data_IF_468948316760
#
_entry.id   IF_468948316760
#
_cell.length_a   1.000
_cell.length_b   1.000
_cell.length_c   1.000
_cell.angle_alpha   90.00
_cell.angle_beta   90.00
_cell.angle_gamma   90.00
#
_symmetry.space_group_name_H-M   'P 1'
#
loop_
_entity.id
_entity.type
_entity.pdbx_description
1 polymer ?
#
# COMPACT_ATOMS: atom_id res chain seq x y z
N UNK A 1 -82.91 18.29 17.89
CA UNK A 1 -81.80 19.10 17.16
C UNK A 1 -81.00 19.38 18.30
N UNK A 2 -79.68 19.97 17.90
CA UNK A 2 -78.10 20.53 18.44
C UNK A 2 -77.53 19.22 19.53
N UNK A 3 -76.67 18.85 18.26
CA UNK A 3 -75.12 18.71 18.64
C UNK A 3 -74.40 19.02 20.03
N UNK A 4 -73.76 18.33 19.98
CA UNK A 4 -73.19 18.31 21.72
C UNK A 4 -71.77 17.62 21.10
N UNK A 5 -70.55 18.66 21.41
CA UNK A 5 -69.21 18.48 21.35
C UNK A 5 -68.99 18.16 22.58
N UNK A 6 -67.88 17.22 22.08
CA UNK A 6 -66.98 16.77 23.59
C UNK A 6 -65.34 16.74 23.11
N UNK A 7 -64.58 17.68 23.79
CA UNK A 7 -63.65 18.44 24.00
C UNK A 7 -62.34 17.18 24.33
N UNK A 8 -60.93 16.71 23.40
CA UNK A 8 -60.25 15.75 24.25
C UNK A 8 -59.57 16.39 25.09
N UNK A 9 -59.16 16.07 25.87
CA UNK A 9 -57.70 16.38 26.67
C UNK A 9 -56.86 14.79 26.80
N UNK A 10 -55.51 14.76 26.54
CA UNK A 10 -54.82 13.53 26.24
C UNK A 10 -54.34 12.58 27.77
N UNK A 11 -53.30 11.85 27.48
CA UNK A 11 -52.32 11.26 28.23
C UNK A 11 -51.34 10.86 27.38
N UNK A 12 -50.26 11.30 27.54
CA UNK A 12 -49.08 11.00 26.88
C UNK A 12 -48.29 9.54 27.40
N UNK A 13 -48.16 8.04 27.06
CA UNK A 13 -47.71 7.66 27.35
C UNK A 13 -46.25 7.08 26.98
N UNK A 14 -45.27 7.41 27.88
CA UNK A 14 -43.86 6.86 27.31
C UNK A 14 -43.80 5.84 27.26
N UNK A 15 -43.32 4.92 25.78
CA UNK A 15 -42.83 3.89 25.86
C UNK A 15 -41.29 4.14 25.71
N UNK A 16 -40.26 3.54 26.97
CA UNK A 16 -39.34 2.98 26.87
C UNK A 16 -38.75 2.11 25.83
N UNK A 17 -38.00 1.99 24.58
CA UNK A 17 -37.89 0.68 24.60
C UNK A 17 -36.29 0.19 24.74
N UNK A 18 -36.18 -0.56 25.42
CA UNK A 18 -34.98 -1.19 25.61
C UNK A 18 -34.40 -2.04 24.20
N UNK A 19 -33.02 -1.58 24.01
CA UNK A 19 -32.23 -1.62 23.12
C UNK A 19 -31.39 -2.90 23.90
N UNK A 20 -31.77 -4.29 23.85
CA UNK A 20 -30.60 -5.40 23.88
C UNK A 20 -29.51 -5.08 23.42
N UNK A 21 -28.60 -4.73 24.12
CA UNK A 21 -27.17 -4.57 23.31
C UNK A 21 -26.76 -6.08 23.15
N UNK A 22 -26.84 -6.95 21.85
CA UNK A 22 -26.30 -8.49 21.91
C UNK A 22 -24.63 -7.93 22.03
N UNK A 23 -23.65 -8.05 22.79
CA UNK A 23 -22.24 -8.03 23.04
C UNK A 23 -22.22 -9.43 22.39
N UNK A 24 -21.59 -9.25 21.67
CA UNK A 24 -21.03 -10.38 20.23
C UNK A 24 -19.74 -10.31 21.11
N UNK A 25 -19.15 -11.73 21.97
CA UNK A 25 -17.85 -11.72 22.72
C UNK A 25 -17.35 -11.80 20.93
N UNK A 26 -16.31 -11.02 21.21
CA UNK A 26 -15.06 -11.42 19.90
C UNK A 26 -14.37 -12.76 20.30
N UNK A 27 -14.57 -13.59 19.47
CA UNK A 27 -13.90 -14.68 19.35
C UNK A 27 -12.70 -14.40 18.83
N UNK A 28 -11.19 -14.07 19.37
CA UNK A 28 -9.96 -14.42 18.74
C UNK A 28 -9.69 -15.77 18.22
N UNK A 29 -9.76 -15.52 16.93
CA UNK A 29 -9.25 -16.88 16.24
C UNK A 29 -7.77 -17.20 17.04
N UNK A 30 -7.85 -18.83 17.15
CA UNK A 30 -6.44 -19.24 17.56
C UNK A 30 -5.75 -18.53 16.30
N UNK A 31 -4.79 -18.40 16.65
CA UNK A 31 -3.30 -17.81 15.37
C UNK A 31 -3.01 -18.70 14.47
N UNK A 32 -2.87 -18.50 13.21
CA UNK A 32 -2.36 -19.79 12.31
C UNK A 32 -1.09 -20.64 12.88
N UNK A 33 -0.11 -19.96 13.43
CA UNK A 33 0.90 -20.99 14.11
C UNK A 33 0.46 -21.56 15.57
N UNK A 34 -0.46 -21.37 15.49
CA UNK A 34 -1.39 -22.23 16.81
C UNK A 34 -2.37 -23.30 16.57
N UNK A 35 -2.67 -23.34 14.88
CA UNK A 35 -3.87 -23.96 14.35
C UNK A 35 -2.93 -25.14 13.69
N UNK A 36 -4.11 -26.30 14.15
CA UNK A 36 -3.20 -27.76 12.92
C UNK A 36 -3.77 -27.55 11.48
N UNK A 37 -2.56 -27.84 10.60
CA UNK A 37 -2.56 -27.30 9.44
C UNK A 37 -3.19 -29.02 9.09
N UNK A 38 -3.92 -28.72 7.66
CA UNK A 38 -4.23 -29.81 6.48
C UNK A 38 -3.63 -29.51 5.60
N UNK A 39 -2.72 -28.69 5.57
CA UNK A 39 -2.23 -28.61 3.93
C UNK A 39 -0.74 -28.98 4.35
N UNK A 40 -0.49 -29.36 3.07
CA UNK A 40 0.74 -30.71 2.39
C UNK A 40 1.08 -30.23 1.45
N UNK A 41 2.82 -30.51 1.16
CA UNK A 41 3.75 -30.24 0.25
C UNK A 41 3.51 -31.43 -0.70
N UNK A 42 3.72 -31.24 -1.67
CA UNK A 42 3.78 -32.45 -2.49
C UNK A 42 4.54 -33.78 -2.23
N UNK A 43 5.35 -33.48 -1.36
CA UNK A 43 5.46 -34.85 -0.60
C UNK A 43 5.07 -35.48 0.26
N UNK A 44 4.00 -34.82 0.77
CA UNK A 44 3.13 -34.89 1.62
C UNK A 44 3.26 -34.36 3.10
N UNK A 45 4.35 -33.99 3.44
CA UNK A 45 4.76 -33.24 4.39
C UNK A 45 4.24 -31.90 4.62
N UNK A 46 3.74 -32.20 6.41
CA UNK A 46 2.61 -30.95 6.66
C UNK A 46 3.60 -29.72 6.76
N UNK A 47 2.17 -28.46 6.17
CA UNK A 47 2.78 -26.64 5.83
C UNK A 47 1.96 -25.95 7.49
N UNK A 48 3.22 -25.87 8.39
CA UNK A 48 3.29 -24.84 9.91
C UNK A 48 3.14 -23.96 9.65
N UNK A 49 2.96 -22.84 10.39
CA UNK A 49 3.37 -21.73 10.35
C UNK A 49 4.26 -21.14 12.08
N UNK A 50 4.95 -20.13 11.81
CA UNK A 50 5.34 -20.19 13.20
C UNK A 50 6.17 -18.74 13.51
N UNK A 51 5.10 -17.86 14.54
CA UNK A 51 5.20 -16.24 14.31
C UNK A 51 6.41 -15.84 14.80
N UNK A 52 7.43 -14.62 14.66
CA UNK A 52 7.97 -14.11 15.42
C UNK A 52 7.70 -12.71 15.45
N UNK A 53 8.48 -12.42 16.71
CA UNK A 53 8.02 -10.72 16.93
C UNK A 53 9.63 -10.30 16.45
N UNK A 54 9.64 -9.77 15.17
CA UNK A 54 10.65 -8.68 14.67
C UNK A 54 10.98 -7.48 14.97
N UNK A 55 9.55 -6.62 15.66
CA UNK A 55 9.52 -5.35 16.40
C UNK A 55 8.48 -4.82 17.20
N UNK A 56 8.76 -4.53 18.21
CA UNK A 56 7.24 -3.75 19.05
C UNK A 56 7.93 -2.50 19.97
N UNK A 57 6.84 -1.79 20.31
CA UNK A 57 7.09 -0.78 21.37
C UNK A 57 7.54 -0.71 22.25
N UNK A 58 7.43 -1.82 23.07
CA UNK A 58 7.79 -2.20 24.04
C UNK A 58 9.60 -2.62 24.19
N UNK A 59 10.06 -3.35 23.20
CA UNK A 59 11.08 -3.92 22.95
C UNK A 59 12.01 -2.68 22.51
N UNK A 60 11.60 -1.99 21.43
CA UNK A 60 12.30 -0.74 20.80
C UNK A 60 12.26 0.23 22.03
N UNK A 61 11.65 0.78 22.77
CA UNK A 61 11.42 1.85 23.76
C UNK A 61 10.74 2.53 23.46
N UNK A 62 10.45 2.49 21.69
CA UNK A 62 10.38 3.75 21.16
C UNK A 62 8.33 3.58 20.67
N UNK A 63 7.41 4.13 20.82
CA UNK A 63 6.03 4.69 21.03
C UNK A 63 5.41 4.74 19.52
N UNK A 64 5.62 3.86 18.99
CA UNK A 64 4.93 3.53 17.57
C UNK A 64 3.87 2.90 17.39
N UNK A 65 2.79 2.91 16.63
CA UNK A 65 1.67 1.96 15.85
C UNK A 65 1.40 2.26 14.65
N UNK A 66 0.44 1.44 13.85
CA UNK A 66 0.19 1.66 12.50
C UNK A 66 0.99 1.43 11.48
N UNK A 67 1.42 0.22 11.50
CA UNK A 67 2.37 -0.44 10.25
C UNK A 67 1.10 -0.82 9.25
N UNK A 68 1.88 0.24 8.39
CA UNK A 68 0.88 0.82 6.88
C UNK A 68 1.52 -0.32 5.79
N UNK A 69 3.25 0.10 5.73
CA UNK A 69 3.95 -0.67 4.49
C UNK A 69 5.13 -1.23 5.31
N UNK A 70 5.87 -1.72 4.24
CA UNK A 70 7.32 -2.66 4.36
C UNK A 70 7.90 -2.82 3.38
N UNK A 71 9.01 -3.14 3.09
CA UNK A 71 9.92 -3.25 1.77
C UNK A 71 11.36 -4.47 2.36
N UNK A 72 10.92 -5.15 2.02
CA UNK A 72 12.53 -5.97 2.29
C UNK A 72 13.83 -6.51 1.51
N UNK A 73 14.71 -6.14 1.80
CA UNK A 73 16.08 -6.44 1.62
C UNK A 73 17.50 -6.44 1.79
N UNK A 74 18.40 -6.66 1.62
CA UNK A 74 19.50 -6.94 2.22
C UNK A 74 20.70 -5.23 2.12
N UNK A 75 20.21 -4.51 3.09
CA UNK A 75 20.27 -3.28 2.99
C UNK A 75 21.62 -2.73 3.77
N UNK A 76 22.29 -3.78 4.69
CA UNK A 76 23.61 -3.57 5.14
C UNK A 76 24.97 -4.83 4.47
N UNK A 77 24.32 -5.56 3.36
CA UNK A 77 25.18 -6.51 2.57
C UNK A 77 25.62 -7.59 3.79
N UNK A 78 25.42 -8.10 4.45
CA UNK A 78 25.52 -9.10 5.60
C UNK A 78 25.23 -10.47 5.22
N UNK A 79 24.35 -10.43 3.95
CA UNK A 79 23.62 -11.62 3.34
C UNK A 79 22.26 -12.28 4.44
N UNK A 80 21.83 -11.27 5.21
CA UNK A 80 20.52 -11.72 5.60
C UNK A 80 19.53 -10.76 5.22
N UNK A 81 18.52 -10.98 5.13
CA UNK A 81 17.24 -10.13 4.53
C UNK A 81 16.69 -9.08 5.44
N UNK A 82 17.03 -8.00 5.41
CA UNK A 82 16.76 -6.98 6.21
C UNK A 82 15.14 -5.93 5.63
N UNK A 83 14.14 -5.86 6.76
CA UNK A 83 13.17 -4.84 6.62
C UNK A 83 13.35 -3.29 6.60
N UNK A 84 12.63 -2.45 6.16
CA UNK A 84 12.44 -1.19 6.33
C UNK A 84 10.81 -1.04 6.77
N UNK A 85 10.47 -0.78 7.67
CA UNK A 85 8.71 -0.31 8.22
C UNK A 85 8.51 0.66 8.18
N UNK A 86 7.19 1.04 7.75
CA UNK A 86 6.20 2.47 8.34
C UNK A 86 5.56 2.24 9.37
N UNK A 87 5.67 3.28 9.71
CA UNK A 87 4.22 3.68 11.24
C UNK A 87 3.77 4.68 11.24
N UNK A 88 2.48 5.01 10.88
CA UNK A 88 1.65 6.10 10.63
C UNK A 88 1.94 6.78 11.94
N UNK A 89 1.84 5.88 13.33
CA UNK A 89 1.96 5.85 14.56
C UNK A 89 0.51 7.20 15.34
N UNK A 90 -0.15 7.16 14.57
CA UNK A 90 -1.77 7.34 15.11
C UNK A 90 -2.44 5.97 15.59
N UNK A 91 -3.75 5.92 15.90
CA UNK A 91 -4.23 4.98 16.28
C UNK A 91 -5.95 5.21 16.66
N UNK A 92 -6.31 6.15 16.74
CA UNK A 92 -7.50 6.87 16.31
C UNK A 92 -8.06 7.48 14.63
N UNK A 93 -7.11 7.39 13.82
CA UNK A 93 -7.32 7.32 12.57
C UNK A 93 -7.74 6.31 11.25
N UNK A 94 -9.02 6.94 10.32
CA UNK A 94 -9.03 6.29 9.43
C UNK A 94 -9.15 7.12 8.10
N UNK A 95 -8.18 6.78 7.48
CA UNK A 95 -7.81 7.17 6.12
C UNK A 95 -9.20 7.45 5.20
N UNK A 96 -10.40 6.53 5.47
CA UNK A 96 -11.39 5.53 4.61
C UNK A 96 -12.09 6.30 5.01
N UNK A 97 -12.37 7.23 6.43
CA UNK A 97 -13.56 8.29 6.64
C UNK A 97 -13.17 9.87 6.53
N UNK A 98 -13.71 10.30 6.54
CA UNK A 98 -14.22 11.78 6.01
C UNK A 98 -14.30 12.20 8.05
N UNK A 99 -13.40 12.76 8.66
CA UNK A 99 -13.78 13.65 9.96
C UNK A 99 -13.83 15.01 9.63
N UNK A 100 -14.93 15.78 10.09
CA UNK A 100 -14.69 17.07 10.46
C UNK A 100 -14.05 17.66 11.83
N UNK A 101 -13.04 18.27 11.41
CA UNK A 101 -12.23 19.16 12.38
C UNK A 101 -10.91 18.14 13.06
N UNK A 102 -10.87 16.76 13.09
CA UNK A 102 -9.59 16.08 13.05
C UNK A 102 -8.49 16.41 12.68
N UNK A 103 -7.48 16.96 13.35
CA UNK A 103 -6.23 17.28 13.12
C UNK A 103 -4.90 16.11 14.11
N UNK A 104 -4.79 14.93 12.70
CA UNK A 104 -3.19 14.06 13.45
C UNK A 104 -2.56 14.88 14.54
N UNK A 105 -1.97 14.25 15.67
CA UNK A 105 -0.42 14.35 16.07
C UNK A 105 0.61 14.09 14.60
N UNK A 106 1.62 15.02 14.81
CA UNK A 106 2.22 14.69 13.68
C UNK A 106 3.59 13.71 14.50
N UNK A 107 3.04 12.47 14.34
CA UNK A 107 3.71 11.28 14.58
C UNK A 107 4.11 10.41 13.39
N UNK A 108 4.70 9.32 13.39
CA UNK A 108 5.26 8.59 11.83
C UNK A 108 6.57 8.23 12.57
N UNK A 109 7.06 7.12 12.10
CA UNK A 109 8.10 6.24 11.79
C UNK A 109 8.82 5.71 10.91
N UNK A 110 10.11 5.74 10.36
CA UNK A 110 10.94 4.46 9.47
C UNK A 110 11.48 4.20 10.15
N UNK A 111 11.56 2.75 9.81
CA UNK A 111 12.65 1.79 10.64
C UNK A 111 13.15 0.74 10.22
N UNK A 112 14.54 0.66 10.90
CA UNK A 112 15.15 -0.70 9.66
C UNK A 112 15.76 -1.28 10.62
N UNK A 113 15.25 -2.72 10.25
CA UNK A 113 15.04 -4.46 11.04
C UNK A 113 16.59 -5.17 10.33
N UNK A 114 17.27 -4.84 10.91
CA UNK A 114 18.48 -5.62 10.18
C UNK A 114 18.14 -7.22 10.81
N UNK A 115 18.55 -7.76 10.16
CA UNK A 115 18.35 -9.77 10.07
C UNK A 115 19.75 -10.13 10.69
N UNK A 116 19.44 -11.63 10.89
CA UNK A 116 20.59 -12.19 11.27
C UNK A 116 20.38 -13.89 11.22
N UNK A 117 21.48 -14.61 11.06
CA UNK A 117 21.15 -15.92 10.99
C UNK A 117 20.43 -16.76 12.31
N UNK A 118 19.99 -15.57 13.24
CA UNK A 118 19.32 -16.15 13.95
C UNK A 118 18.01 -15.21 13.96
N UNK A 119 16.69 -16.05 13.50
CA UNK A 119 15.57 -15.37 13.07
C UNK A 119 14.89 -14.49 14.22
N UNK A 120 15.61 -15.19 15.29
CA UNK A 120 14.68 -14.16 16.68
C UNK A 120 15.86 -13.14 16.94
N UNK A 121 16.83 -12.80 16.35
CA UNK A 121 17.77 -11.69 16.41
C UNK A 121 18.09 -10.76 15.71
N UNK A 122 16.91 -9.07 15.74
CA UNK A 122 17.60 -8.39 15.31
C UNK A 122 17.62 -7.12 15.67
N UNK A 123 18.50 -6.03 15.10
CA UNK A 123 18.78 -4.74 14.86
C UNK A 123 17.83 -3.66 14.91
N UNK A 124 16.71 -3.01 15.38
CA UNK A 124 16.14 -2.68 14.63
C UNK A 124 16.67 -0.82 15.07
N UNK A 125 16.27 -0.06 14.95
CA UNK A 125 16.78 1.56 14.30
C UNK A 125 15.56 2.51 13.79
N UNK A 126 15.39 3.75 14.17
CA UNK A 126 14.43 4.63 14.03
C UNK A 126 15.53 5.16 12.86
N UNK A 127 15.27 5.59 11.53
CA UNK A 127 16.20 6.64 10.57
C UNK A 127 14.82 7.89 10.08
N UNK A 128 13.83 7.49 10.58
CA UNK A 128 13.25 8.95 10.22
C UNK A 128 12.07 8.71 11.15
N UNK A 129 11.74 10.35 12.00
CA UNK A 129 10.49 10.20 12.54
C UNK A 129 9.18 11.27 12.67
N UNK A 130 8.38 11.67 13.15
CA UNK A 130 7.37 12.42 13.39
C UNK A 130 7.89 13.40 11.89
N UNK A 131 8.11 14.95 12.38
CA UNK A 131 8.34 16.22 11.46
C UNK A 131 8.85 15.47 9.87
N UNK A 132 9.95 14.87 10.02
CA UNK A 132 10.67 14.46 8.85
C UNK A 132 9.56 13.40 8.27
N UNK A 133 8.68 12.65 8.70
CA UNK A 133 8.06 11.69 8.11
C UNK A 133 6.38 11.68 8.47
N UNK A 134 5.04 12.59 8.39
CA UNK A 134 4.53 12.25 9.09
C UNK A 134 3.45 11.36 8.24
N UNK A 135 3.09 10.81 8.92
CA UNK A 135 2.25 9.58 8.48
C UNK A 135 2.58 9.03 7.20
N UNK A 136 3.84 8.24 7.12
CA UNK A 136 4.19 7.16 6.70
C UNK A 136 3.13 6.10 6.26
N UNK A 137 2.97 5.82 5.00
CA UNK A 137 2.10 4.68 4.24
C UNK A 137 2.94 3.83 3.59
N UNK A 138 3.88 4.09 3.11
CA UNK A 138 4.83 2.89 1.97
C UNK A 138 5.76 3.34 2.31
N UNK A 139 7.38 2.59 1.93
CA UNK A 139 8.44 2.63 1.45
C UNK A 139 9.04 1.81 0.34
N UNK A 140 9.81 2.45 -0.25
CA UNK A 140 10.99 1.57 -1.47
C UNK A 140 12.17 1.38 -0.79
N UNK A 141 13.19 0.33 -1.34
CA UNK A 141 14.24 0.52 -0.90
C UNK A 141 15.28 0.14 -2.87
N UNK A 142 15.90 1.31 -2.58
CA UNK A 142 16.79 1.29 -3.91
C UNK A 142 18.42 1.97 -3.85
N UNK A 143 19.29 1.96 -4.69
CA UNK A 143 20.73 2.56 -5.22
C UNK A 143 20.50 3.94 -5.53
N UNK A 144 19.95 4.54 -5.43
CA UNK A 144 19.44 6.57 -6.12
C UNK A 144 20.88 7.07 -6.28
N UNK A 145 22.05 6.63 -5.33
CA UNK A 145 23.51 7.66 -5.44
C UNK A 145 24.51 6.81 -6.05
N UNK A 146 23.89 5.71 -6.71
CA UNK A 146 24.78 5.02 -7.36
C UNK A 146 26.36 4.26 -6.24
N UNK A 147 26.08 4.15 -5.29
CA UNK A 147 26.94 3.66 -4.32
C UNK A 147 27.02 2.18 -3.97
N UNK A 148 26.30 1.81 -4.48
CA UNK A 148 25.97 0.17 -4.51
C UNK A 148 24.95 -0.52 -3.10
N UNK A 149 24.52 0.70 -1.98
CA UNK A 149 23.86 0.51 -0.92
C UNK A 149 22.34 0.89 -1.14
N UNK A 150 21.98 0.00 -1.04
CA UNK A 150 20.48 0.53 -0.80
C UNK A 150 19.89 1.57 -0.14
N UNK A 151 19.70 2.49 -0.27
CA UNK A 151 18.61 3.90 -0.05
C UNK A 151 17.07 3.99 -0.04
N UNK A 152 16.26 4.39 1.35
CA UNK A 152 15.19 4.06 1.44
C UNK A 152 14.36 5.67 0.85
N UNK A 153 13.16 5.75 0.17
CA UNK A 153 12.43 6.52 0.34
C UNK A 153 10.70 6.19 0.86
N UNK A 154 10.69 7.28 1.71
CA UNK A 154 9.37 6.90 1.93
C UNK A 154 7.91 7.78 1.43
N UNK A 155 7.27 7.14 1.51
CA UNK A 155 5.86 7.84 1.40
C UNK A 155 5.23 8.93 2.18
N UNK A 156 5.18 9.73 2.84
CA UNK A 156 4.30 10.48 4.22
C UNK A 156 3.12 11.04 3.25
N UNK A 157 1.91 10.29 3.96
CA UNK A 157 0.82 10.68 3.89
C UNK A 157 0.14 12.69 3.98
N UNK A 158 1.15 12.94 5.20
CA UNK A 158 0.61 14.23 5.44
C UNK A 158 1.58 15.32 4.59
N UNK A 159 2.57 15.20 4.02
CA UNK A 159 2.80 15.52 3.36
C UNK A 159 4.02 15.65 1.96
N UNK A 160 5.06 14.70 1.94
CA UNK A 160 5.94 14.42 0.79
C UNK A 160 6.77 13.05 0.57
N UNK A 161 6.97 13.33 -0.02
CA UNK A 161 8.22 11.96 -0.53
C UNK A 161 9.52 12.38 0.44
N UNK A 162 9.87 11.71 1.37
CA UNK A 162 11.91 11.68 1.96
C UNK A 162 12.78 10.32 1.07
N UNK A 163 13.39 11.13 1.03
CA UNK A 163 14.51 10.50 0.68
C UNK A 163 16.26 10.53 2.14
N UNK A 164 15.92 9.00 2.48
CA UNK A 164 17.12 8.77 3.41
C UNK A 164 18.40 7.83 2.45
N UNK A 165 18.97 8.29 2.93
CA UNK A 165 20.54 7.62 2.30
C UNK A 165 21.07 7.24 3.27
N UNK A 166 21.02 5.71 2.82
CA UNK A 166 22.37 4.32 3.49
C UNK A 166 23.75 5.16 3.75
N UNK A 167 24.26 5.37 4.61
CA UNK A 167 25.43 6.04 5.47
C UNK A 167 26.80 4.33 4.67
N UNK A 168 26.04 3.41 3.94
CA UNK A 168 27.06 2.31 3.77
C UNK A 168 27.67 1.45 5.13
N UNK A 169 28.50 0.68 5.28
CA UNK A 169 28.78 -0.13 6.35
C UNK A 169 28.83 0.29 7.46
N UNK A 170 28.16 1.66 7.84
CA UNK A 170 27.91 2.38 9.41
C UNK A 170 26.68 2.65 9.72
N UNK A 171 25.62 2.02 8.81
CA UNK A 171 23.87 1.76 8.42
C UNK A 171 23.25 1.65 9.82
N UNK A 172 23.81 1.05 10.67
CA UNK A 172 23.52 0.32 12.34
C UNK A 172 23.78 1.27 13.03
N UNK A 173 24.39 2.50 12.52
CA UNK A 173 24.79 3.25 13.80
C UNK A 173 24.97 4.59 13.41
N UNK A 174 25.04 5.24 12.69
CA UNK A 174 25.40 6.63 12.22
C UNK A 174 23.95 6.76 11.63
N UNK A 175 23.57 8.14 11.89
CA UNK A 175 22.13 9.04 11.29
C UNK A 175 22.15 9.16 9.89
N UNK A 176 21.42 8.82 9.27
CA UNK A 176 21.10 8.29 7.31
C UNK A 176 20.58 10.00 7.50
N UNK A 177 21.50 10.69 6.39
CA UNK A 177 21.67 11.99 5.71
C UNK A 177 20.47 11.90 5.09
N UNK A 178 19.25 13.06 5.07
CA UNK A 178 18.19 13.08 4.77
C UNK A 178 17.74 14.22 3.40
N UNK A 179 16.46 14.01 2.47
CA UNK A 179 16.44 15.44 1.76
C UNK A 179 14.50 14.63 2.13
N UNK A 180 13.88 15.69 2.39
CA UNK A 180 12.36 16.46 1.78
C UNK A 180 11.91 16.68 0.12
N UNK A 181 12.11 16.29 -0.47
CA UNK A 181 11.86 16.63 -1.73
C UNK A 181 11.15 17.48 -2.02
N UNK A 182 11.77 19.11 -2.53
CA UNK A 182 11.41 20.19 -2.26
C UNK A 182 9.73 20.18 -3.42
N UNK A 183 10.14 19.32 -4.45
CA UNK A 183 8.59 19.87 -5.55
C UNK A 183 7.73 18.78 -4.52
N UNK A 184 7.86 17.85 -3.89
CA UNK A 184 6.26 17.31 -2.94
C UNK A 184 5.68 17.75 -2.04
N UNK A 185 6.53 18.84 -1.28
CA UNK A 185 6.35 19.40 -0.28
C UNK A 185 5.28 20.22 -0.33
N UNK A 186 4.07 19.89 0.52
CA UNK A 186 2.82 21.15 0.54
C UNK A 186 1.74 20.47 -0.83
N UNK A 187 2.49 19.84 -1.59
CA UNK A 187 1.45 19.47 -2.23
C UNK A 187 -0.44 18.39 -2.39
N UNK A 188 -0.24 17.80 -1.48
CA UNK A 188 -1.02 16.30 -0.71
C UNK A 188 -0.50 15.44 -0.27
N UNK A 189 -1.35 14.25 -0.50
CA UNK A 189 -0.93 13.62 0.49
C UNK A 189 0.23 12.33 -0.59
N UNK A 190 1.12 11.56 -0.36
CA UNK A 190 1.66 10.66 -0.65
C UNK A 190 1.24 9.17 0.15
N UNK A 191 0.86 8.06 -0.68
CA UNK A 191 0.96 6.88 0.47
C UNK A 191 0.88 5.66 -0.51
N UNK A 192 1.68 5.95 -1.35
CA UNK A 192 2.88 4.78 -2.40
C UNK A 192 3.60 5.58 -3.00
N UNK A 193 4.58 4.64 -3.08
CA UNK A 193 6.11 5.14 -3.55
C UNK A 193 6.99 4.08 -4.38
N UNK A 194 7.00 3.91 -5.81
CA UNK A 194 7.87 2.65 -6.37
C UNK A 194 8.75 3.46 -7.05
N UNK A 195 9.80 2.81 -7.50
CA UNK A 195 11.32 2.50 -7.97
C UNK A 195 11.33 1.99 -9.21
N UNK A 196 11.43 2.65 -10.14
CA UNK A 196 11.90 1.54 -11.42
C UNK A 196 13.17 2.11 -12.65
N UNK A 197 13.91 1.56 -12.86
CA UNK A 197 15.03 2.35 -13.77
C UNK A 197 14.02 2.34 -15.44
N UNK A 198 13.17 3.13 -15.51
CA UNK A 198 11.82 3.04 -16.99
C UNK A 198 13.55 3.54 -18.18
N UNK A 199 14.11 4.28 -17.96
CA UNK A 199 14.81 4.73 -19.14
C UNK A 199 16.54 4.18 -19.38
N UNK A 200 16.31 3.33 -18.76
CA UNK A 200 17.73 2.38 -18.89
C UNK A 200 18.78 2.74 -18.43
N UNK A 201 18.95 3.86 -17.78
CA UNK A 201 20.37 4.77 -17.65
C UNK A 201 20.94 4.32 -16.26
N UNK A 202 20.61 3.19 -15.28
CA UNK A 202 20.97 2.69 -14.38
C UNK A 202 20.78 3.78 -12.54
N UNK A 203 20.25 4.84 -13.11
CA UNK A 203 19.38 5.60 -11.82
C UNK A 203 17.84 5.48 -11.91
N UNK A 204 17.55 4.82 -10.52
CA UNK A 204 15.82 4.44 -10.91
C UNK A 204 15.27 5.73 -10.46
N UNK A 205 14.14 5.95 -11.49
CA UNK A 205 12.68 6.88 -11.34
C UNK A 205 12.31 6.51 -10.52
N UNK A 206 11.44 7.55 -9.53
CA UNK A 206 10.21 7.39 -8.60
C UNK A 206 8.77 7.52 -9.56
N UNK A 207 7.98 6.96 -8.87
CA UNK A 207 6.41 6.84 -9.13
C UNK A 207 5.85 7.01 -7.72
N UNK A 208 4.99 8.18 -7.64
CA UNK A 208 4.09 8.94 -6.50
C UNK A 208 3.06 9.16 -7.15
N UNK A 209 1.69 8.36 -6.65
CA UNK A 209 0.35 9.18 -6.70
C UNK A 209 0.06 9.87 -5.59
N UNK A 210 -0.39 10.86 -6.01
CA UNK A 210 -0.86 12.13 -5.15
C UNK A 210 -2.38 12.32 -5.08
N UNK A 211 -2.69 11.75 -3.71
CA UNK A 211 -4.43 11.50 -3.40
C UNK A 211 -4.45 12.64 -3.33
N UNK A 212 -3.96 14.00 -2.80
CA UNK A 212 -4.39 15.42 -2.72
C UNK A 212 -4.55 15.26 -1.36
N UNK A 213 -6.41 15.73 -0.87
CA UNK A 213 -6.52 15.88 0.17
C UNK A 213 -5.95 14.16 1.44
N UNK A 214 -5.37 14.64 2.40
CA UNK A 214 -5.42 13.46 3.20
C UNK A 214 -6.61 12.81 3.67
N UNK A 215 -7.63 13.23 3.67
CA UNK A 215 -8.98 12.93 4.29
C UNK A 215 -9.88 13.53 2.80
N UNK A 216 -10.09 12.57 1.78
CA UNK A 216 -10.63 13.17 1.08
C UNK A 216 -12.88 13.18 1.04
N UNK A 217 -12.69 14.70 0.97
CA UNK A 217 -14.22 14.72 1.41
C UNK A 217 -15.38 14.87 -0.46
N UNK A 218 -16.30 15.30 -0.54
CA UNK A 218 -17.39 15.08 -1.62
C UNK A 218 -16.35 15.96 -2.78
N UNK A 219 -16.18 17.25 -2.46
CA UNK A 219 -15.18 17.35 -3.29
C UNK A 219 -13.95 17.37 -3.75
N UNK A 220 -12.88 17.09 -3.05
CA UNK A 220 -11.75 16.21 -3.44
C UNK A 220 -11.91 15.04 -4.12
N UNK A 221 -12.99 13.93 -4.64
CA UNK A 221 -13.91 13.19 -5.35
C UNK A 221 -14.07 13.73 -6.75
N UNK A 222 -14.33 15.23 -6.62
CA UNK A 222 -14.59 15.99 -8.03
C UNK A 222 -13.25 16.42 -8.58
N UNK A 223 -12.36 16.40 -7.87
CA UNK A 223 -11.02 17.14 -8.61
C UNK A 223 -9.91 15.65 -8.91
N UNK A 224 -9.15 15.40 -9.89
CA UNK A 224 -8.34 15.16 -10.22
C UNK A 224 -6.71 15.84 -9.68
N UNK A 225 -6.38 14.89 -9.23
CA UNK A 225 -5.08 14.65 -8.45
C UNK A 225 -3.71 14.02 -9.55
N UNK A 226 -2.24 14.67 -9.47
CA UNK A 226 -1.52 13.97 -10.73
C UNK A 226 -1.05 12.55 -9.54
N UNK A 227 -0.78 11.88 -10.72
CA UNK A 227 0.41 10.32 -10.85
C UNK A 227 1.77 11.34 -11.10
N UNK A 228 2.48 11.23 -10.22
CA UNK A 228 4.25 11.94 -10.68
C UNK A 228 4.95 11.00 -10.68
N UNK A 229 6.05 11.12 -11.84
CA UNK A 229 7.07 10.52 -11.91
C UNK A 229 8.09 11.52 -11.28
N UNK A 230 9.14 11.15 -10.49
CA UNK A 230 10.32 11.81 -10.20
C UNK A 230 11.62 11.05 -10.81
N UNK A 231 12.55 11.94 -11.38
CA UNK A 231 13.78 11.93 -12.22
C UNK A 231 15.29 12.03 -11.40
N UNK A 232 15.69 11.72 -11.07
CA UNK A 232 16.68 11.93 -10.48
C UNK A 232 18.31 12.05 -11.48
N UNK A 233 18.64 13.28 -11.38
CA UNK A 233 20.03 13.60 -12.20
C UNK A 233 21.08 14.53 -11.37
N UNK A 234 21.79 13.77 -10.98
CA UNK A 234 22.85 13.86 -9.40
C UNK A 234 23.27 13.61 -8.20
N UNK A 235 23.18 14.55 -7.96
CA UNK A 235 23.01 14.44 -5.84
C UNK A 235 21.85 14.02 -5.56
N UNK A 236 21.48 12.78 -4.90
CA UNK A 236 19.81 12.75 -4.21
C UNK A 236 19.50 13.63 -3.14
N UNK A 237 20.44 14.06 -2.44
CA UNK A 237 20.63 15.45 -0.80
C UNK A 237 20.62 16.50 -1.83
N UNK A 238 20.66 16.93 -2.94
CA UNK A 238 20.52 17.84 -3.72
C UNK A 238 18.74 18.25 -4.31
N UNK A 239 17.98 19.09 -3.77
CA UNK A 239 16.71 19.28 -4.51
C UNK A 239 16.55 19.49 -5.46
N UNK A 240 17.36 19.77 -6.44
CA UNK A 240 17.82 20.80 -7.23
C UNK A 240 18.17 19.63 -8.46
N UNK A 241 18.46 18.52 -8.18
CA UNK A 241 18.84 17.28 -9.04
C UNK A 241 17.65 16.08 -9.06
N UNK A 242 16.31 16.64 -8.55
CA UNK A 242 14.76 15.73 -8.53
C UNK A 242 14.05 17.16 -9.50
N UNK A 243 13.68 16.02 -10.47
CA UNK A 243 12.67 17.00 -12.11
C UNK A 243 11.49 16.12 -11.55
N UNK A 244 9.88 16.59 -11.83
CA UNK A 244 8.62 15.95 -11.42
C UNK A 244 8.02 15.99 -13.14
N UNK A 245 7.48 14.89 -13.69
CA UNK A 245 7.07 14.84 -14.82
C UNK A 245 5.33 14.40 -14.15
N UNK A 246 4.09 14.76 -14.42
CA UNK A 246 2.70 14.21 -14.31
C UNK A 246 3.04 13.51 -15.67
N UNK A 247 2.69 12.13 -15.12
CA UNK A 247 2.01 10.77 -16.18
C UNK A 247 0.24 11.50 -16.67
N UNK A 248 -0.35 11.63 -15.48
CA UNK A 248 -2.26 12.17 -16.05
C UNK A 248 -2.51 12.52 -14.49
N UNK A 249 -3.98 13.20 -14.65
CA UNK A 249 -4.76 13.29 -13.44
C UNK A 249 -5.84 13.09 -13.13
N UNK A 250 -5.78 11.98 -11.69
CA UNK A 250 -6.85 11.25 -12.21
C UNK A 250 -7.87 11.64 -10.90
N UNK A 251 -9.26 11.19 -10.35
CA UNK A 251 -9.81 11.04 -9.29
C UNK A 251 -9.18 10.08 -8.07
N UNK A 252 -8.38 10.76 -6.87
CA UNK A 252 -8.12 10.09 -6.28
C UNK A 252 -7.10 8.84 -6.46
N UNK A 253 -6.01 9.32 -7.26
CA UNK A 253 -5.05 7.80 -7.41
C UNK A 253 -4.38 7.46 -5.84
N UNK A 254 -4.51 6.31 -6.31
CA UNK A 254 -3.75 5.80 -4.97
C UNK A 254 -2.66 4.53 -5.12
N UNK A 255 -2.13 4.27 -6.26
CA UNK A 255 -1.49 3.04 -6.88
C UNK A 255 -0.68 4.28 -8.36
N UNK A 256 0.16 3.68 -8.20
CA UNK A 256 1.45 3.70 -9.38
C UNK A 256 2.57 2.38 -9.82
N UNK A 257 2.55 1.65 -9.57
CA UNK A 257 2.99 0.35 -9.19
C UNK A 257 3.51 -0.57 -10.50
N UNK A 258 5.07 -0.29 -10.68
CA UNK A 258 5.53 -0.66 -11.78
C UNK A 258 6.06 -2.10 -12.05
N UNK A 259 4.99 -2.23 -13.43
CA UNK A 259 5.74 -4.08 -13.75
C UNK A 259 5.73 -4.31 -15.33
N UNK A 260 6.49 -5.18 -15.65
CA UNK A 260 6.44 -5.66 -17.05
C UNK A 260 4.98 -6.11 -17.70
N UNK A 261 3.85 -5.38 -17.75
CA UNK A 261 2.69 -6.21 -17.64
C UNK A 261 2.31 -6.62 -19.11
N UNK A 262 3.18 -6.28 -19.97
CA UNK A 262 2.68 -6.97 -21.73
C UNK A 262 3.85 -7.63 -22.18
N UNK A 263 4.78 -8.00 -21.09
CA UNK A 263 6.22 -8.72 -21.32
C UNK A 263 6.91 -8.38 -22.81
N UNK A 264 7.08 -7.10 -22.87
CA UNK A 264 7.88 -6.74 -23.89
C UNK A 264 9.69 -5.94 -23.17
N UNK A 265 9.76 -6.84 -21.94
CA UNK A 265 10.80 -6.53 -21.49
C UNK A 265 11.62 -4.94 -20.85
N UNK A 266 10.29 -3.73 -20.93
CA UNK A 266 10.77 -2.73 -20.43
C UNK A 266 9.21 -2.50 -19.23
N UNK A 267 8.83 -1.97 -18.17
CA UNK A 267 8.45 -1.80 -17.18
C UNK A 267 7.73 -0.75 -17.45
N UNK A 268 6.34 -0.84 -17.10
CA UNK A 268 5.14 -0.18 -17.50
C UNK A 268 4.66 0.34 -16.12
N UNK A 269 4.01 1.42 -16.01
CA UNK A 269 2.75 1.73 -14.42
C UNK A 269 1.72 1.02 -14.61
N UNK A 270 0.96 0.90 -13.21
CA UNK A 270 -0.39 0.41 -13.06
C UNK A 270 -0.72 1.27 -12.46
N UNK A 271 -1.55 2.22 -13.09
CA UNK A 271 -2.14 2.87 -11.78
C UNK A 271 -3.84 3.05 -11.20
N UNK A 272 -3.93 2.37 -9.72
CA UNK A 272 -5.27 2.94 -9.05
C UNK A 272 -5.96 4.02 -9.07
N UNK A 273 -7.12 3.77 -9.47
CA UNK A 273 -7.89 5.05 -8.68
C UNK A 273 -9.04 4.72 -8.48
N UNK A 274 -9.02 5.49 -6.49
CA UNK A 274 -10.48 5.21 -6.03
C UNK A 274 -11.88 6.04 -6.22
N UNK A 275 -10.94 7.02 -6.61
CA UNK A 275 -12.67 8.38 -7.05
C UNK A 275 -13.24 7.56 -8.20
N UNK A 276 -12.45 7.19 -9.60
CA UNK A 276 -12.81 6.68 -10.60
C UNK A 276 -12.98 5.19 -10.63
N UNK A 277 -12.34 4.25 -9.36
CA UNK A 277 -12.65 2.83 -9.68
C UNK A 277 -12.38 2.60 -10.61
N UNK A 278 -11.38 2.86 -11.25
CA UNK A 278 -10.91 1.81 -12.45
C UNK A 278 -9.06 1.72 -12.05
N UNK A 279 -8.59 1.09 -13.41
CA UNK A 279 -7.35 1.05 -13.73
C UNK A 279 -7.03 1.60 -14.24
N UNK A 280 -5.35 2.23 -14.61
CA UNK A 280 -4.63 2.86 -16.29
C UNK A 280 -3.46 2.66 -16.44
N UNK A 281 -2.82 1.98 -17.52
CA UNK A 281 -1.78 1.62 -17.71
C UNK A 281 -0.71 2.68 -18.34
N UNK A 282 0.19 3.06 -18.13
CA UNK A 282 0.88 3.72 -18.56
C UNK A 282 2.11 2.74 -19.20
N UNK A 283 2.04 2.67 -20.58
CA UNK A 283 2.99 1.65 -21.60
C UNK A 283 4.32 2.39 -21.73
N UNK A 284 5.12 1.77 -21.17
CA UNK A 284 6.53 2.17 -21.45
C UNK A 284 6.89 2.30 -22.99
N UNK A 285 7.40 2.82 -24.42
CA UNK A 285 7.93 2.28 -25.43
C UNK A 285 9.14 1.74 -25.27
N UNK A 286 10.14 1.79 -24.51
CA UNK A 286 11.54 1.13 -24.13
C UNK A 286 12.41 1.89 -24.88
N UNK A 287 11.73 3.19 -25.13
CA UNK A 287 12.76 3.90 -26.33
C UNK A 287 13.95 4.75 -25.09
N UNK A 288 13.80 4.80 -24.21
CA UNK A 288 14.70 5.48 -23.21
C UNK A 288 14.22 7.14 -22.65
N UNK A 289 13.12 7.34 -23.20
CA UNK A 289 12.60 9.11 -23.43
C UNK A 289 11.18 9.29 -22.48
N UNK A 290 10.79 8.46 -21.53
CA UNK A 290 10.31 8.32 -20.60
C UNK A 290 9.13 9.18 -21.10
N UNK A 291 8.07 8.91 -22.44
CA UNK A 291 7.09 8.85 -22.95
C UNK A 291 6.09 7.99 -22.79
N UNK A 292 5.53 8.25 -21.70
CA UNK A 292 4.80 6.77 -21.61
C UNK A 292 3.35 6.86 -22.59
N UNK A 293 2.46 5.98 -22.93
CA UNK A 293 1.44 5.62 -23.50
C UNK A 293 0.39 5.10 -22.60
N UNK A 294 -0.51 6.47 -22.87
CA UNK A 294 -1.94 5.83 -21.62
C UNK A 294 -3.07 5.00 -21.92
N UNK A 295 -2.84 4.32 -21.58
CA UNK A 295 -4.60 2.63 -21.51
C UNK A 295 -5.37 2.78 -20.36
N UNK A 296 -6.25 2.86 -20.90
CA UNK A 296 -7.31 2.46 -20.31
C UNK A 296 -7.22 0.94 -19.79
N UNK A 297 -8.05 0.18 -18.78
CA UNK A 297 -7.93 -0.93 -18.39
C UNK A 297 -9.44 -1.82 -18.18
N UNK A 298 -10.20 -2.01 -19.42
CA UNK A 298 -11.92 -2.14 -19.64
C UNK A 298 -11.95 -3.22 -18.71
N UNK A 299 -12.79 -3.37 -17.72
CA UNK A 299 -12.88 -4.80 -16.97
C UNK A 299 -14.15 -4.86 -17.19
N UNK A 300 -14.40 -6.42 -17.40
CA UNK A 300 -15.97 -6.80 -17.50
C UNK A 300 -16.11 -7.65 -16.60
N UNK A 301 -17.51 -7.19 -15.78
CA UNK A 301 -17.89 -8.14 -14.59
C UNK A 301 -17.59 -7.91 -13.26
N UNK A 302 -16.55 -6.53 -13.05
CA UNK A 302 -16.33 -6.11 -12.03
C UNK A 302 -15.09 -4.46 -11.90
N UNK A 303 -15.71 -3.43 -11.07
CA UNK A 303 -14.55 -3.06 -10.62
C UNK A 303 -13.77 -2.51 -9.81
N UNK A 304 -13.03 -1.98 -10.10
CA UNK A 304 -11.40 -1.97 -9.06
C UNK A 304 -10.87 -0.64 -9.00
N UNK A 305 -10.75 -0.36 -7.56
CA UNK A 305 -9.87 1.05 -7.55
C UNK A 305 -8.18 0.46 -7.67
N UNK A 306 -7.80 -0.35 -7.11
CA UNK A 306 -6.47 -0.75 -7.34
C UNK A 306 -5.48 0.12 -6.06
N UNK A 307 -6.09 -0.33 -4.95
CA UNK A 307 -5.35 0.24 -4.01
C UNK A 307 -4.02 -0.63 -3.64
N UNK A 308 -4.15 -1.89 -3.81
CA UNK A 308 -2.73 -2.78 -3.90
C UNK A 308 -3.14 -4.12 -4.64
N UNK A 309 -2.21 -4.37 -5.43
CA UNK A 309 -2.40 -5.28 -6.46
C UNK A 309 -1.52 -6.20 -6.39
N UNK A 310 -1.68 -7.50 -7.16
CA UNK A 310 -0.59 -8.58 -7.64
C UNK A 310 -0.81 -8.92 -9.06
N UNK A 311 0.56 -9.25 -9.58
CA UNK A 311 0.75 -9.58 -10.30
C UNK A 311 1.44 -10.64 -10.93
N UNK A 312 0.26 -12.03 -11.63
CA UNK A 312 0.68 -12.92 -11.57
C UNK A 312 0.01 -13.94 -12.98
N UNK A 313 0.61 -14.37 -13.48
CA UNK A 313 -0.30 -15.24 -14.59
C UNK A 313 -1.22 -16.84 -13.88
N UNK A 314 -2.15 -16.24 -13.42
CA UNK A 314 -2.63 -17.31 -13.00
C UNK A 314 -3.89 -18.05 -14.10
N UNK A 315 -4.18 -17.95 -15.35
CA UNK A 315 -4.71 -18.28 -16.44
C UNK A 315 -3.25 -19.68 -17.20
N UNK A 316 -2.28 -19.37 -16.52
CA UNK A 316 -1.26 -20.23 -17.32
C UNK A 316 -0.99 -20.05 -18.64
N UNK A 317 -1.39 -18.78 -19.16
CA UNK A 317 -1.21 -18.25 -20.75
C UNK A 317 -0.12 -17.63 -20.87
N UNK A 318 1.10 -17.21 -19.92
CA UNK A 318 1.87 -16.89 -20.34
C UNK A 318 2.02 -15.10 -20.25
N UNK A 319 0.81 -14.47 -19.94
CA UNK A 319 0.59 -12.99 -19.35
C UNK A 319 0.42 -12.33 -18.17
N UNK A 320 0.49 -12.02 -17.72
CA UNK A 320 0.61 -11.16 -16.11
C UNK A 320 -1.38 -10.78 -15.83
N UNK A 321 -1.92 -11.15 -15.02
CA UNK A 321 -2.72 -10.91 -14.97
C UNK A 321 -3.48 -10.08 -13.65
N UNK A 322 -3.41 -9.65 -12.82
CA UNK A 322 -4.38 -8.54 -11.85
C UNK A 322 -4.87 -9.60 -11.01
N UNK A 323 -4.39 -9.25 -9.99
CA UNK A 323 -5.38 -9.62 -8.20
C UNK A 323 -5.44 -8.08 -7.55
N UNK A 324 -6.71 -8.15 -7.40
CA UNK A 324 -7.17 -6.84 -6.25
C UNK A 324 -8.20 -6.94 -5.38
N UNK A 325 -8.73 -6.09 -5.06
CA UNK A 325 -10.35 -5.54 -4.58
C UNK A 325 -11.01 -4.84 -5.31
N UNK A 326 -12.89 -5.54 -5.32
CA UNK A 326 -13.79 -5.12 -5.73
C UNK A 326 -14.79 -5.12 -4.90
N UNK A 327 -16.02 -4.71 -5.11
CA UNK A 327 -16.82 -4.48 -3.94
C UNK A 327 -17.67 -5.53 -3.17
N UNK A 328 -17.32 -6.68 -4.22
CA UNK A 328 -17.79 -8.00 -3.32
C UNK A 328 -16.95 -9.06 -3.24
N UNK A 329 -15.46 -8.40 -2.99
CA UNK A 329 -14.61 -9.18 -2.49
C UNK A 329 -13.10 -9.67 -3.26
N UNK A 330 -12.61 -10.30 -3.27
CA UNK A 330 -10.89 -10.28 -3.78
C UNK A 330 -11.51 -10.77 -5.26
N UNK A 331 -11.23 -10.44 -6.48
CA UNK A 331 -11.05 -10.42 -8.13
C UNK A 331 -9.62 -10.70 -8.31
N UNK A 332 -9.49 -11.46 -9.48
CA UNK A 332 -8.78 -12.04 -10.30
C UNK A 332 -9.50 -11.21 -11.47
N UNK A 333 -8.66 -10.20 -12.33
CA UNK A 333 -8.78 -9.83 -13.93
C UNK A 333 -7.91 -10.19 -14.53
N UNK A 334 -8.05 -11.27 -15.75
CA UNK A 334 -7.35 -11.95 -16.66
C UNK A 334 -7.33 -10.96 -17.98
N UNK A 335 -6.32 -10.53 -18.42
CA UNK A 335 -5.10 -10.30 -18.98
C UNK A 335 -5.65 -10.55 -20.45
N UNK A 336 -6.82 -9.82 -21.42
CA UNK A 336 -6.59 -10.31 -22.95
C UNK A 336 -5.35 -10.55 -23.88
N UNK A 337 -5.85 -11.38 -24.45
CA UNK A 337 -5.12 -11.74 -25.24
C UNK A 337 -4.27 -10.74 -26.85
N UNK A 338 -5.74 -9.82 -27.18
CA UNK A 338 -5.29 -8.43 -27.52
C UNK A 338 -6.04 -7.48 -26.88
N UNK A 339 -4.67 -6.45 -26.95
CA UNK A 339 -4.86 -5.52 -26.20
C UNK A 339 -5.74 -4.43 -26.94
N UNK A 340 -6.35 -3.64 -25.91
CA UNK A 340 -7.92 -2.57 -25.97
C UNK A 340 -8.61 -3.72 -25.86
N UNK A 341 -9.26 -5.49 -25.83
CA UNK A 341 -9.76 -5.98 -25.58
C UNK A 341 -10.07 -5.75 -23.78
N UNK A 342 -11.47 -6.50 -23.42
CA UNK A 342 -11.83 -6.08 -21.81
C UNK A 342 -10.98 -7.59 -21.22
N UNK A 343 -10.43 -6.75 -19.98
CA UNK A 343 -10.18 -8.25 -19.21
C UNK A 343 -11.43 -8.34 -18.28
N UNK A 344 -10.98 -9.79 -18.37
CA UNK A 344 -12.42 -10.57 -17.60
C UNK A 344 -12.17 -10.66 -15.72
N UNK A 345 -13.03 -10.19 -15.22
CA UNK A 345 -13.29 -10.41 -14.08
C UNK A 345 -13.93 -11.58 -13.26
N UNK A 346 -12.85 -12.45 -12.47
CA UNK A 346 -13.04 -13.90 -11.51
C UNK A 346 -12.83 -13.22 -10.16
N UNK A 347 -14.02 -13.50 -9.81
CA UNK A 347 -13.73 -13.46 -7.83
C UNK A 347 -13.57 -14.63 -7.17
N UNK A 348 -12.31 -14.68 -6.69
CA UNK A 348 -11.38 -15.39 -6.02
C UNK A 348 -11.85 -15.83 -4.60
N UNK A 349 -12.41 -15.24 -4.02
CA UNK A 349 -12.27 -15.08 -2.52
C UNK A 349 -13.15 -14.03 -1.43
N UNK A 350 -13.45 -13.88 -0.78
CA UNK A 350 -14.33 -12.83 0.32
C UNK A 350 -13.95 -13.43 2.12
N UNK A 351 -13.20 -12.07 2.41
CA UNK A 351 -12.75 -11.83 4.16
C UNK A 351 -13.99 -11.44 4.79
N UNK A 352 -15.10 -11.19 4.60
CA UNK A 352 -16.40 -10.48 5.00
C UNK A 352 -16.66 -10.84 6.41
N UNK A 353 -16.25 -9.70 7.21
CA UNK A 353 -17.05 -8.73 7.13
C UNK A 353 -15.71 -7.35 6.68
N UNK A 354 -14.13 -8.34 7.06
CA UNK A 354 -13.13 -7.39 7.11
C UNK A 354 -13.21 -6.84 5.33
N UNK A 355 -11.76 -5.59 5.23
CA UNK A 355 -11.87 -5.03 4.54
C UNK A 355 -10.42 -5.50 3.92
N UNK A 356 -10.44 -6.04 2.78
CA UNK A 356 -8.49 -6.47 1.85
C UNK A 356 -7.91 -5.40 2.09
N UNK A 357 -6.95 -5.78 2.26
CA UNK A 357 -5.51 -4.27 2.20
C UNK A 357 -4.54 -4.87 1.70
N UNK A 358 -3.35 -6.06 1.36
CA UNK A 358 -2.19 -7.01 0.98
C UNK A 358 -2.68 -8.06 0.33
N UNK A 359 -2.14 -8.42 -0.23
CA UNK A 359 -1.55 -9.88 -1.09
C UNK A 359 -0.28 -9.77 -0.99
N UNK A 360 -0.06 -11.12 -1.25
CA UNK A 360 1.25 -12.33 -2.11
C UNK A 360 0.94 -13.15 -2.76
N UNK A 361 1.71 -13.47 -3.59
CA UNK A 361 1.12 -14.94 -4.76
C UNK A 361 3.08 -15.50 -4.57
N UNK A 362 2.60 -17.01 -4.50
CA UNK A 362 3.50 -18.25 -4.29
C UNK A 362 2.72 -19.46 -4.33
N UNK A 363 3.84 -20.74 -4.98
CA UNK A 363 3.38 -21.95 -4.87
C UNK A 363 4.29 -22.24 -3.08
N UNK A 364 3.07 -22.58 -2.38
CA UNK A 364 4.03 -22.58 -1.04
C UNK A 364 3.93 -24.03 -0.75
N UNK A 365 3.16 -24.65 -1.36
CA UNK A 365 3.38 -26.26 -1.15
C UNK A 365 3.97 -27.38 -2.64
N UNK A 366 4.68 -26.13 -3.32
CA UNK A 366 5.32 -27.26 -4.45
C UNK A 366 4.73 -27.54 -5.46
N UNK A 367 3.16 -27.48 -5.47
CA UNK A 367 2.79 -28.43 -6.51
C UNK A 367 2.96 -28.06 -7.77
N UNK A 368 2.83 -26.92 -8.09
CA UNK A 368 3.33 -25.62 -9.34
C UNK A 368 2.10 -25.07 -9.69
N UNK A 369 0.77 -25.07 -8.73
CA UNK A 369 -0.49 -23.80 -8.58
C UNK A 369 0.15 -22.75 -7.94
N UNK A 370 -0.25 -21.11 -8.64
CA UNK A 370 0.06 -20.61 -7.16
C UNK A 370 -0.87 -20.06 -6.46
N UNK A 371 -0.25 -20.26 -5.12
CA UNK A 371 -1.16 -19.87 -3.69
C UNK A 371 -1.07 -18.23 -4.04
N UNK A 372 -2.19 -17.80 -2.77
CA UNK A 372 -2.76 -16.38 -2.67
C UNK A 372 -2.50 -16.09 -1.11
N UNK A 373 -1.86 -15.70 -0.22
CA UNK A 373 -1.85 -14.65 0.73
C UNK A 373 -2.49 -13.53 0.79
N UNK A 374 -3.51 -13.21 1.68
CA UNK A 374 -3.98 -11.75 1.92
C UNK A 374 -4.34 -11.57 3.22
N UNK A 375 -4.04 -10.08 3.58
CA UNK A 375 -4.48 -9.16 4.48
C UNK A 375 -5.31 -8.36 4.57
N UNK A 376 -6.27 -8.00 5.83
CA UNK A 376 -7.08 -7.06 5.61
C UNK A 376 -7.72 -6.43 6.85
N UNK A 377 -7.48 -5.18 6.96
CA UNK A 377 -8.14 -4.27 8.23
C UNK A 377 -9.38 -5.08 8.46
N UNK A 378 -9.58 -5.62 9.94
CA UNK A 378 -10.02 -6.17 10.64
C UNK A 378 -11.30 -4.74 11.11
N UNK A 379 -12.86 -5.63 10.62
CA UNK A 379 -14.18 -4.78 10.79
C UNK A 379 -15.10 -4.63 11.89
N UNK A 380 -14.76 -6.30 12.79
CA UNK A 380 -15.53 -6.33 14.33
C UNK A 380 -15.19 -7.71 14.36
#
# INVERSE_FOLDING_TARGET
MTTTIQAAIGTRLLLALTMASASGQAVSQTPVGDTPTTARTVSGDYISWREHIIDDPVTAGVNFSGSDGFVMGDIDKDGFEDIVSVHESDAEYDSGSFLEDFVPPVAGHVRVHFGSSDPDSWVNITIAEAEDVPAPEDAVITDLNGDGWLDVVAAAERSHLIYLQNPGPNARSETWPRLILPQTRDKGSYIRVFAADFNGDGVPELTAPNKGAQTPGPEDYARSTPVELHTLQGDPLDGDSWQVQVLGNYSIPQNAESVDIDSDGDLDIVVGTRGESRLIIFENPGDGTLNFIEHAVGIYGARMAGFNLEYVDLSGDGRLDIIGTAPRGMVWIEQPARKGDAWNAHYIGTFAPDSHTGYATADIDGDGDIDLVAGSYSRG
#
